data_IF_907416642318
#
_entry.id   IF_907416642318
#
_cell.length_a   1.000
_cell.length_b   1.000
_cell.length_c   1.000
_cell.angle_alpha   90.00
_cell.angle_beta   90.00
_cell.angle_gamma   90.00
#
_symmetry.space_group_name_H-M   'P 1'
#
loop_
_entity.id
_entity.type
_entity.pdbx_description
1 polymer ?
#
# COMPACT_ATOMS: atom_id res chain seq x y z
N UNK A 1 6.44 -15.22 -14.28
CA UNK A 1 6.79 -14.01 -14.81
C UNK A 1 6.87 -13.50 -13.33
N UNK A 2 7.66 -12.88 -12.93
CA UNK A 2 7.70 -12.58 -11.47
C UNK A 2 7.26 -11.05 -11.50
N UNK A 3 6.17 -10.79 -11.12
CA UNK A 3 5.48 -9.59 -10.99
C UNK A 3 5.98 -8.85 -10.03
N UNK A 4 6.64 -7.57 -10.40
CA UNK A 4 7.87 -6.53 -9.68
C UNK A 4 7.03 -5.87 -9.09
N UNK A 5 6.79 -5.12 -7.55
CA UNK A 5 6.03 -4.29 -7.54
C UNK A 5 6.49 -3.26 -8.27
N UNK A 6 5.47 -2.18 -8.21
CA UNK A 6 5.13 -1.25 -9.00
C UNK A 6 3.44 -0.32 -9.04
N UNK A 7 4.09 0.93 -8.64
CA UNK A 7 3.02 2.01 -9.48
C UNK A 7 3.35 2.97 -10.05
N UNK A 8 1.53 2.68 -11.01
CA UNK A 8 1.38 3.18 -12.34
C UNK A 8 0.41 4.56 -11.54
N UNK A 9 0.91 5.62 -12.52
CA UNK A 9 -0.28 7.02 -12.11
C UNK A 9 -0.48 6.90 -13.55
N UNK A 10 -1.96 7.63 -13.71
CA UNK A 10 -2.35 7.62 -15.09
C UNK A 10 -3.63 8.84 -14.82
N UNK A 11 -3.49 9.45 -15.73
CA UNK A 11 -4.95 10.33 -16.46
C UNK A 11 -5.71 10.49 -17.02
N UNK A 12 -7.37 10.48 -17.00
CA UNK A 12 -7.79 10.41 -17.63
C UNK A 12 -8.31 11.81 -18.51
N UNK A 13 -7.57 11.70 -19.91
CA UNK A 13 -7.32 12.79 -21.15
C UNK A 13 -8.87 13.71 -20.59
N UNK A 14 -9.80 12.48 -20.80
CA UNK A 14 -10.99 13.70 -21.13
C UNK A 14 -11.84 13.58 -19.82
N UNK A 15 -11.12 13.74 -19.04
CA UNK A 15 -12.03 13.79 -16.83
C UNK A 15 -11.17 14.43 -16.26
N UNK A 16 -11.35 14.88 -15.16
CA UNK A 16 -10.66 15.49 -14.57
C UNK A 16 -10.12 14.86 -12.88
N UNK A 17 -9.72 13.92 -13.78
CA UNK A 17 -9.95 12.22 -12.50
C UNK A 17 -8.21 11.61 -12.77
N UNK A 18 -7.77 11.80 -11.93
CA UNK A 18 -6.49 10.87 -11.44
C UNK A 18 -6.52 9.49 -11.10
N UNK A 19 -6.23 8.74 -11.64
CA UNK A 19 -5.90 7.12 -11.03
C UNK A 19 -4.77 6.56 -11.21
N UNK A 20 -4.73 5.72 -9.63
CA UNK A 20 -3.42 4.92 -9.75
C UNK A 20 -3.63 3.33 -9.58
N UNK A 21 -2.91 2.60 -9.69
CA UNK A 21 -2.46 1.39 -10.06
C UNK A 21 -1.20 0.89 -8.99
N UNK A 22 -1.25 0.13 -7.94
CA UNK A 22 0.11 -0.78 -7.81
C UNK A 22 0.06 -2.09 -7.19
N UNK A 23 1.01 -2.75 -7.37
CA UNK A 23 1.56 -3.93 -6.66
C UNK A 23 2.88 -3.78 -5.74
N UNK A 24 2.18 -4.65 -4.77
CA UNK A 24 3.33 -4.58 -3.53
C UNK A 24 3.71 -6.19 -2.87
N UNK A 25 3.38 -7.03 -4.22
CA UNK A 25 3.55 -8.34 -3.63
C UNK A 25 5.11 -9.14 -2.80
N UNK A 26 6.05 -8.50 -3.74
CA UNK A 26 7.26 -8.57 -3.46
C UNK A 26 7.81 -7.86 -1.90
N UNK A 27 7.44 -6.92 -1.65
CA UNK A 27 7.34 -6.10 -0.48
C UNK A 27 6.27 -6.73 0.63
N UNK A 28 5.20 -6.75 0.72
CA UNK A 28 4.53 -7.49 0.84
C UNK A 28 5.36 -8.86 2.10
N UNK A 29 5.30 -9.88 0.98
CA UNK A 29 6.15 -11.14 1.73
C UNK A 29 7.43 -10.73 2.64
N UNK A 30 8.29 -9.51 2.06
CA UNK A 30 9.31 -9.35 3.12
C UNK A 30 8.98 -8.81 4.54
N UNK A 31 7.72 -7.60 4.18
CA UNK A 31 7.00 -7.35 5.63
C UNK A 31 6.62 -8.45 6.66
N UNK A 32 6.09 -9.52 5.50
CA UNK A 32 5.89 -10.64 6.85
C UNK A 32 6.40 -11.77 6.77
N UNK A 33 7.67 -11.67 6.09
CA UNK A 33 8.92 -12.67 6.48
C UNK A 33 9.20 -12.23 7.76
N UNK A 34 9.29 -13.82 8.39
CA UNK A 34 10.07 -14.04 9.97
C UNK A 34 9.10 -13.83 10.99
N UNK A 35 7.16 -13.45 10.60
CA UNK A 35 6.47 -13.52 11.41
C UNK A 35 5.16 -14.27 11.13
N UNK A 36 5.17 -14.93 12.24
CA UNK A 36 4.32 -15.72 12.56
C UNK A 36 2.68 -15.39 12.60
N UNK A 37 2.48 -14.29 11.82
CA UNK A 37 1.15 -13.87 12.23
C UNK A 37 -0.20 -14.81 11.87
N UNK A 38 -1.46 -14.32 12.61
CA UNK A 38 -2.66 -14.95 11.92
C UNK A 38 -3.06 -14.21 10.30
N UNK A 39 -4.15 -15.14 9.82
CA UNK A 39 -4.30 -14.72 8.79
C UNK A 39 -4.82 -13.80 8.42
N UNK A 40 -5.88 -13.11 9.80
CA UNK A 40 -6.60 -12.02 10.04
C UNK A 40 -5.80 -11.11 9.89
N UNK A 41 -4.72 -10.72 10.43
CA UNK A 41 -3.50 -9.47 10.61
C UNK A 41 -2.79 -9.52 8.88
N UNK A 42 -2.23 -10.60 8.37
CA UNK A 42 -1.75 -10.68 7.21
C UNK A 42 -2.55 -9.78 6.70
N UNK A 43 -3.80 -9.81 6.60
CA UNK A 43 -4.75 -9.07 5.44
C UNK A 43 -4.97 -7.68 5.99
N UNK A 44 -4.73 -7.14 6.91
CA UNK A 44 -4.82 -5.89 7.49
C UNK A 44 -3.64 -5.09 7.45
N UNK A 45 -2.71 -5.61 7.33
CA UNK A 45 -1.07 -5.80 7.02
C UNK A 45 -0.92 -5.51 5.20
N UNK A 46 -1.48 -6.28 4.53
CA UNK A 46 -1.72 -6.38 3.04
C UNK A 46 -2.55 -4.73 2.30
N UNK A 47 -3.69 -4.84 3.41
CA UNK A 47 -4.67 -3.63 2.51
C UNK A 47 -3.96 -2.92 3.23
N UNK A 48 -3.33 -2.14 4.57
CA UNK A 48 -2.23 -1.22 4.70
C UNK A 48 -1.17 -0.61 4.29
N UNK A 49 -0.54 -1.64 3.62
CA UNK A 49 0.58 -1.61 2.93
C UNK A 49 0.19 -1.03 1.43
N UNK A 50 -0.89 -1.75 0.58
CA UNK A 50 -1.34 -0.97 -0.52
C UNK A 50 -2.11 0.06 -0.15
N UNK A 51 -2.92 0.87 0.69
CA UNK A 51 -3.51 2.32 1.04
C UNK A 51 -1.90 3.00 1.20
N UNK A 52 -1.09 2.70 2.49
CA UNK A 52 -0.30 3.76 2.12
C UNK A 52 0.55 3.65 1.19
N UNK A 53 1.08 2.81 0.31
CA UNK A 53 1.63 3.40 -1.20
C UNK A 53 0.90 3.96 -1.84
N UNK A 54 -0.35 4.00 -1.93
CA UNK A 54 -1.42 4.45 -2.93
C UNK A 54 -1.58 6.50 -2.15
N UNK A 55 -1.88 6.48 -0.99
CA UNK A 55 -1.46 7.34 -0.55
C UNK A 55 -0.60 8.45 -0.60
N UNK A 56 0.90 8.04 -0.35
CA UNK A 56 2.18 8.56 -0.51
C UNK A 56 2.36 9.29 -2.00
N UNK A 57 1.87 8.22 -3.34
CA UNK A 57 1.32 8.74 -4.37
C UNK A 57 0.99 10.14 -4.60
N UNK A 58 -0.18 10.24 -3.77
CA UNK A 58 -0.31 11.60 -3.67
C UNK A 58 0.22 13.02 -2.88
N UNK A 59 1.31 12.66 -2.13
CA UNK A 59 1.92 13.73 -1.69
C UNK A 59 2.67 14.95 -2.64
N UNK A 60 2.41 15.79 -2.49
CA UNK A 60 3.08 17.07 -2.58
C UNK A 60 4.57 17.49 -2.74
N UNK A 61 5.00 17.60 -1.85
CA UNK A 61 6.08 17.29 -1.01
C UNK A 61 7.16 16.18 -0.60
N UNK A 62 8.26 16.45 -0.81
CA UNK A 62 9.07 15.16 -0.28
C UNK A 62 9.26 14.84 1.44
N UNK A 63 8.53 13.73 1.97
CA UNK A 63 8.63 13.42 3.59
C UNK A 63 8.20 11.76 3.12
N UNK A 64 7.94 11.41 4.43
CA UNK A 64 7.37 9.92 4.59
C UNK A 64 5.91 10.30 5.37
N UNK A 65 4.99 9.06 5.16
CA UNK A 65 3.93 9.03 5.88
C UNK A 65 3.67 7.48 6.40
N UNK A 66 3.13 7.49 7.23
CA UNK A 66 3.09 6.13 8.46
C UNK A 66 1.20 6.47 8.19
N UNK A 67 0.77 5.24 8.04
CA UNK A 67 -0.66 5.03 8.60
C UNK A 67 -0.83 3.92 9.09
N UNK A 68 -1.58 4.18 10.51
CA UNK A 68 -1.76 3.01 11.77
C UNK A 68 -2.67 3.24 11.85
N UNK A 69 -3.39 1.23 12.52
CA UNK A 69 -4.20 1.05 13.16
C UNK A 69 -3.92 0.81 14.72
N UNK A 70 -5.04 1.55 15.32
CA UNK A 70 -4.83 1.03 16.89
C UNK A 70 -6.36 0.89 17.02
N UNK A 71 -6.47 -0.47 17.65
CA UNK A 71 -7.85 -0.70 18.58
C UNK A 71 -7.47 -0.35 20.29
N UNK A 72 -8.57 0.33 20.78
CA UNK A 72 -8.39 0.69 21.79
C UNK A 72 -8.80 -1.11 22.73
N UNK A 73 -7.93 -0.86 23.34
CA UNK A 73 -8.07 -1.85 24.53
C UNK A 73 -8.90 -1.40 25.67
N UNK A 74 -10.22 -1.68 25.92
CA UNK A 74 -11.31 -1.38 27.34
C UNK A 74 -11.17 -2.42 28.18
#
# INVERSE_FOLDING_TARGET
MTQHDQLHRYLFENYAVRGELVTVSETLEQILAGHNYPQPVKNVLSELLVATSLLTATLKFEGDITVQLQAMAQ
#
